data_IF_990832341633
#
_entry.id   IF_990832341633
#
_cell.length_a   1.000
_cell.length_b   1.000
_cell.length_c   1.000
_cell.angle_alpha   90.00
_cell.angle_beta   90.00
_cell.angle_gamma   90.00
#
_symmetry.space_group_name_H-M   'P 1'
#
loop_
_entity.id
_entity.type
_entity.pdbx_description
1 polymer ?
#
# COMPACT_ATOMS: atom_id res chain seq x y z
N UNK A 1 12.12 34.49 20.89
CA UNK A 1 11.93 33.74 20.34
C UNK A 1 12.15 32.52 20.14
N UNK A 2 11.97 31.13 20.85
CA UNK A 2 12.93 29.82 20.43
C UNK A 2 12.93 29.56 19.44
N UNK A 3 14.07 29.14 18.95
CA UNK A 3 14.27 27.94 17.95
C UNK A 3 13.66 27.00 18.19
N UNK A 4 12.39 26.17 17.49
CA UNK A 4 11.69 24.90 17.48
C UNK A 4 12.90 24.53 17.37
N UNK A 5 13.42 23.35 18.15
CA UNK A 5 14.31 22.53 18.28
C UNK A 5 13.27 21.12 17.33
N UNK A 6 13.75 20.62 16.16
CA UNK A 6 12.80 20.37 15.24
C UNK A 6 13.67 18.76 15.35
N UNK A 7 12.52 17.96 16.53
CA UNK A 7 13.06 16.68 17.23
C UNK A 7 12.98 15.61 15.98
N UNK A 8 14.10 15.36 15.71
CA UNK A 8 14.60 14.82 15.17
C UNK A 8 14.81 13.28 16.41
N UNK A 9 13.49 11.96 15.74
CA UNK A 9 12.97 11.17 16.59
C UNK A 9 14.15 10.23 16.71
N UNK A 10 14.53 9.85 18.13
CA UNK A 10 15.79 8.96 18.16
C UNK A 10 15.84 7.92 17.81
N UNK A 11 14.70 7.08 16.81
CA UNK A 11 14.45 5.93 16.67
C UNK A 11 13.52 5.60 15.39
N UNK A 12 14.34 6.60 14.30
CA UNK A 12 13.24 6.49 12.70
C UNK A 12 12.90 5.29 11.98
N UNK A 13 14.03 4.31 12.33
CA UNK A 13 13.64 2.77 11.32
C UNK A 13 13.16 2.01 12.51
N UNK A 14 12.61 1.81 13.53
CA UNK A 14 12.16 1.29 14.47
C UNK A 14 10.79 1.39 14.38
N UNK A 15 10.39 2.90 14.42
CA UNK A 15 9.13 3.41 14.43
C UNK A 15 8.44 2.88 12.94
N UNK A 16 9.23 3.08 11.96
CA UNK A 16 8.77 2.88 10.37
C UNK A 16 8.84 1.13 9.78
N UNK A 17 9.57 0.56 10.90
CA UNK A 17 9.67 -0.95 11.06
C UNK A 17 8.13 -1.63 11.87
N UNK A 18 8.07 -1.11 12.39
CA UNK A 18 6.63 -1.02 13.80
C UNK A 18 5.33 -0.73 12.40
N UNK A 19 5.48 0.24 12.06
CA UNK A 19 4.31 1.21 10.84
C UNK A 19 3.96 0.15 9.57
N UNK A 20 5.26 -0.81 8.84
CA UNK A 20 4.94 -1.32 8.34
C UNK A 20 4.96 -2.74 8.70
N UNK A 21 5.34 -3.41 9.77
CA UNK A 21 4.74 -4.47 10.43
C UNK A 21 2.98 -4.47 10.53
N UNK A 22 2.19 -3.52 11.03
CA UNK A 22 1.25 -3.20 11.25
C UNK A 22 0.62 -3.04 10.03
N UNK A 23 0.79 -2.15 8.79
CA UNK A 23 0.54 -2.27 7.81
C UNK A 23 0.39 -3.79 7.03
N UNK A 24 1.48 -4.64 7.29
CA UNK A 24 1.23 -5.99 6.66
C UNK A 24 -0.07 -7.10 7.71
N UNK A 25 0.24 -6.56 8.98
CA UNK A 25 -1.07 -7.27 9.93
C UNK A 25 -2.64 -6.92 9.13
N UNK A 26 -2.47 -6.07 9.03
CA UNK A 26 -4.01 -5.19 8.96
C UNK A 26 -4.23 -5.56 7.49
N UNK A 27 -3.38 -5.61 6.37
CA UNK A 27 -3.22 -6.33 4.90
C UNK A 27 -3.63 -7.68 4.78
N UNK A 28 -2.69 -8.58 5.79
CA UNK A 28 -3.17 -10.17 6.25
C UNK A 28 -4.87 -9.78 6.52
N UNK A 29 -5.11 -9.42 7.68
CA UNK A 29 -6.17 -9.77 8.46
C UNK A 29 -7.60 -8.92 7.32
N UNK A 30 -7.09 -8.18 6.77
CA UNK A 30 -8.09 -7.68 5.40
C UNK A 30 -8.37 -9.42 4.12
N UNK A 31 -6.90 -9.23 3.59
CA UNK A 31 -7.09 -10.79 3.08
C UNK A 31 -7.78 -11.57 3.25
N UNK A 32 -7.59 -12.12 5.01
CA UNK A 32 -8.17 -13.29 5.47
C UNK A 32 -9.77 -13.10 5.57
N UNK A 33 -9.83 -12.05 5.77
CA UNK A 33 -11.73 -11.69 5.94
C UNK A 33 -12.39 -11.88 5.11
N UNK A 34 -11.30 -11.71 3.56
CA UNK A 34 -12.09 -11.49 2.27
C UNK A 34 -12.07 -12.99 1.64
N UNK A 35 -11.11 -13.83 2.32
CA UNK A 35 -10.82 -15.18 1.78
C UNK A 35 -12.13 -16.30 2.65
N UNK A 36 -12.56 -15.95 3.52
CA UNK A 36 -13.41 -16.19 4.53
C UNK A 36 -14.75 -16.21 4.36
N UNK A 37 -14.81 -14.88 3.76
CA UNK A 37 -16.77 -14.41 3.36
C UNK A 37 -16.94 -13.62 1.91
N UNK A 38 -15.73 -13.65 1.25
CA UNK A 38 -15.53 -13.21 -0.45
C UNK A 38 -16.44 -13.98 -1.46
N UNK A 39 -17.11 -14.64 -0.95
CA UNK A 39 -18.26 -15.30 -1.88
C UNK A 39 -19.59 -14.61 -2.09
N UNK A 40 -20.20 -13.70 -1.49
CA UNK A 40 -21.11 -12.54 -1.19
C UNK A 40 -20.56 -11.41 -2.44
N UNK A 41 -20.60 -11.57 -3.42
CA UNK A 41 -20.61 -10.47 -4.39
C UNK A 41 -21.26 -10.70 -5.86
N UNK A 42 -22.27 -10.00 -5.85
CA UNK A 42 -23.41 -10.07 -7.29
C UNK A 42 -23.29 -8.68 -7.05
N UNK A 43 -22.58 -8.22 -6.91
CA UNK A 43 -22.51 -6.14 -7.21
C UNK A 43 -22.18 -5.62 -8.35
N UNK A 44 -22.82 -4.99 -9.30
CA UNK A 44 -22.20 -4.36 -10.70
C UNK A 44 -20.96 -3.97 -10.26
N UNK A 45 -19.79 -3.92 -11.35
CA UNK A 45 -18.40 -3.80 -11.71
C UNK A 45 -18.24 -1.99 -11.22
N UNK A 46 -19.09 -1.40 -11.79
CA UNK A 46 -19.10 0.64 -11.39
C UNK A 46 -19.17 0.14 -9.69
N UNK A 47 -20.05 -0.36 -9.24
CA UNK A 47 -20.14 0.06 -7.69
C UNK A 47 -18.92 -0.88 -7.07
N UNK A 48 -18.42 -1.76 -7.51
CA UNK A 48 -17.49 -2.44 -6.96
C UNK A 48 -15.79 -1.29 -7.51
N UNK A 49 -16.22 -0.33 -8.37
CA UNK A 49 -14.64 0.01 -9.04
C UNK A 49 -14.68 1.57 -8.01
N UNK A 50 -16.32 2.02 -8.04
CA UNK A 50 -16.59 3.03 -7.17
C UNK A 50 -16.25 3.33 -5.78
N UNK A 51 -16.78 2.04 -5.11
CA UNK A 51 -16.03 1.77 -3.86
C UNK A 51 -14.70 1.36 -3.20
N UNK A 52 -14.19 0.59 -4.02
CA UNK A 52 -12.89 0.20 -3.81
C UNK A 52 -11.85 1.72 -4.23
N UNK A 53 -12.42 2.51 -5.55
CA UNK A 53 -11.88 3.83 -5.61
C UNK A 53 -11.45 4.35 -4.82
N UNK A 54 -12.80 4.93 -3.96
CA UNK A 54 -12.63 5.54 -3.41
C UNK A 54 -11.92 5.72 -1.59
N UNK A 55 -12.10 3.97 -1.09
CA UNK A 55 -11.26 3.56 -0.40
C UNK A 55 -10.02 3.78 -1.28
N UNK A 56 -9.22 3.30 -1.97
CA UNK A 56 -7.79 3.83 -2.13
C UNK A 56 -7.37 5.15 -2.48
N UNK A 57 -8.68 6.16 -3.00
CA UNK A 57 -8.29 7.40 -3.17
C UNK A 57 -8.40 8.30 -2.01
N UNK A 58 -8.87 7.73 -0.80
CA UNK A 58 -8.99 8.23 0.75
C UNK A 58 -7.36 7.39 1.09
N UNK A 59 -7.14 6.57 0.90
CA UNK A 59 -6.04 6.39 1.54
C UNK A 59 -4.57 6.84 0.82
N UNK A 60 -4.71 7.10 -0.25
CA UNK A 60 -3.80 7.75 -1.05
C UNK A 60 -3.81 9.16 -0.53
N UNK A 61 -4.61 10.17 0.03
CA UNK A 61 -4.89 11.68 0.77
C UNK A 61 -4.53 11.46 1.78
N UNK A 62 -4.77 10.61 2.89
CA UNK A 62 -4.42 10.20 4.39
C UNK A 62 -2.66 10.31 4.33
N UNK A 63 -1.90 9.13 3.21
CA UNK A 63 -0.57 8.93 2.96
C UNK A 63 -0.25 10.55 2.30
N UNK A 64 -1.02 11.26 1.11
CA UNK A 64 -0.19 12.47 0.89
C UNK A 64 -0.18 13.77 2.15
N UNK A 65 -1.03 13.65 3.31
CA UNK A 65 -1.46 14.55 4.68
C UNK A 65 -0.44 13.75 5.23
N UNK A 66 0.44 12.86 5.61
CA UNK A 66 0.76 12.15 6.56
C UNK A 66 3.01 12.07 5.90
N UNK A 67 2.66 11.99 4.54
CA UNK A 67 3.93 12.68 3.65
C UNK A 67 4.53 13.94 3.83
N UNK A 68 3.67 15.10 3.33
CA UNK A 68 3.40 16.05 3.81
C UNK A 68 4.66 16.78 5.16
N UNK A 69 4.05 16.32 6.32
CA UNK A 69 4.30 16.32 7.45
C UNK A 69 5.59 15.71 7.98
N UNK A 70 6.36 15.08 7.06
CA UNK A 70 7.49 14.45 7.01
C UNK A 70 8.60 16.05 7.11
N UNK A 71 9.56 15.55 7.46
CA UNK A 71 11.06 16.31 7.33
C UNK A 71 11.37 16.34 6.11
N UNK A 72 12.47 16.83 5.75
CA UNK A 72 12.76 16.92 3.95
C UNK A 72 13.39 15.83 3.72
N UNK A 73 14.44 15.35 4.74
CA UNK A 73 15.60 14.23 5.10
C UNK A 73 14.64 13.22 4.21
N UNK A 74 13.56 12.58 5.31
CA UNK A 74 12.37 11.45 5.38
C UNK A 74 11.71 11.56 4.11
N UNK A 75 11.51 12.78 3.44
CA UNK A 75 11.04 12.84 2.41
C UNK A 75 11.52 12.85 1.28
N UNK A 76 12.88 13.18 1.43
CA UNK A 76 14.00 12.96 0.13
C UNK A 76 14.29 11.25 0.26
N UNK A 77 13.92 10.89 1.20
CA UNK A 77 14.55 9.16 1.69
C UNK A 77 13.16 8.26 1.06
N UNK A 78 11.72 8.86 1.12
CA UNK A 78 10.31 8.22 0.31
C UNK A 78 10.68 8.35 -1.13
N UNK A 79 11.32 9.43 -1.53
CA UNK A 79 11.43 9.93 -3.20
C UNK A 79 12.46 9.21 -3.41
N UNK A 80 13.46 8.80 -3.30
CA UNK A 80 14.39 8.29 -3.72
C UNK A 80 13.95 6.39 -3.83
N UNK A 81 13.10 6.19 -2.55
CA UNK A 81 12.58 4.87 -2.43
C UNK A 81 11.49 4.60 -4.11
N UNK A 82 11.00 5.78 -4.58
CA UNK A 82 9.85 5.78 -5.42
C UNK A 82 8.75 5.73 -4.71
N UNK A 83 8.46 5.93 -3.40
CA UNK A 83 7.23 5.65 -2.84
C UNK A 83 6.33 5.98 -3.58
N UNK A 84 6.01 6.91 -4.19
CA UNK A 84 4.79 7.01 -4.85
C UNK A 84 4.21 6.72 -6.07
N UNK A 85 5.38 6.03 -7.14
CA UNK A 85 5.08 5.21 -8.36
C UNK A 85 4.60 4.22 -7.32
N UNK A 86 5.03 3.64 -6.42
CA UNK A 86 4.67 2.56 -5.92
C UNK A 86 3.09 2.11 -5.20
N UNK A 87 2.98 3.54 -4.62
CA UNK A 87 1.88 3.68 -3.70
C UNK A 87 0.65 3.92 -4.44
N UNK A 88 0.77 4.88 -5.76
CA UNK A 88 -0.07 4.83 -7.23
C UNK A 88 -0.33 4.04 -7.61
N UNK A 89 0.89 2.99 -8.08
CA UNK A 89 0.84 1.78 -9.00
C UNK A 89 -0.23 0.60 -7.86
N UNK A 90 -0.27 0.43 -6.75
CA UNK A 90 -0.46 -0.27 -6.08
C UNK A 90 -2.18 -0.04 -5.63
N UNK A 91 -2.77 1.60 -5.90
CA UNK A 91 -3.81 1.80 -5.54
C UNK A 91 -4.53 1.55 -6.78
N UNK A 92 -4.11 1.92 -8.41
CA UNK A 92 -4.76 1.63 -9.25
C UNK A 92 -4.99 -0.04 -9.52
N UNK A 93 -3.67 -0.63 -9.42
CA UNK A 93 -3.73 -1.89 -9.70
C UNK A 93 -4.92 -2.91 -8.87
N UNK A 94 -4.79 -2.04 -7.85
CA UNK A 94 -6.28 -3.06 -6.49
C UNK A 94 -7.34 -2.79 -7.15
N UNK A 95 -7.82 -1.24 -7.44
CA UNK A 95 -9.14 -0.90 -7.98
C UNK A 95 -9.59 -2.44 -9.26
N UNK A 96 -8.23 -1.97 -10.43
CA UNK A 96 -8.85 -2.95 -11.22
C UNK A 96 -8.80 -4.51 -11.03
N UNK A 97 -8.10 -4.81 -9.97
CA UNK A 97 -7.98 -6.41 -9.12
C UNK A 97 -9.24 -7.05 -8.64
N UNK A 98 -9.16 -5.39 -7.89
CA UNK A 98 -10.49 -6.02 -7.09
C UNK A 98 -12.18 -6.07 -8.00
N UNK A 99 -11.97 -4.72 -9.27
CA UNK A 99 -13.37 -4.53 -9.52
C UNK A 99 -13.34 -6.41 -10.25
N UNK A 100 -12.15 -6.67 -11.09
CA UNK A 100 -12.07 -8.32 -11.80
C UNK A 100 -12.57 -9.09 -11.22
N UNK A 101 -12.04 -9.22 -10.21
CA UNK A 101 -11.86 -10.81 -9.09
C UNK A 101 -13.38 -10.44 -8.39
N UNK A 102 -14.22 -9.47 -7.89
CA UNK A 102 -15.50 -9.90 -7.63
C UNK A 102 -16.51 -8.90 -8.20
N UNK A 103 -16.66 -8.02 -9.85
CA UNK A 103 -17.81 -7.94 -10.18
C UNK A 103 -17.99 -8.08 -11.25
N UNK A 104 -16.77 -9.34 -12.11
CA UNK A 104 -16.67 -10.24 -13.52
C UNK A 104 -16.22 -11.77 -12.93
N UNK A 105 -16.97 -11.90 -11.85
CA UNK A 105 -16.50 -13.45 -11.26
C UNK A 105 -16.35 -14.41 -12.45
N UNK A 106 -16.93 -14.21 -13.78
CA UNK A 106 -17.34 -14.97 -14.85
C UNK A 106 -16.18 -14.85 -15.80
N UNK A 107 -15.20 -13.42 -15.96
CA UNK A 107 -14.51 -12.57 -16.70
C UNK A 107 -13.25 -13.93 -16.75
N UNK A 108 -12.97 -14.48 -15.32
CA UNK A 108 -11.93 -14.87 -15.26
C UNK A 108 -12.58 -16.58 -15.62
N UNK A 109 -11.89 -17.00 -15.85
CA UNK A 109 -12.51 -18.31 -15.29
C UNK A 109 -12.21 -18.92 -14.51
N UNK A 110 -12.47 -20.06 -13.90
CA UNK A 110 -12.11 -20.53 -12.51
C UNK A 110 -10.39 -20.73 -11.84
N UNK A 111 -9.37 -20.80 -12.36
CA UNK A 111 -7.99 -21.63 -12.28
C UNK A 111 -7.25 -19.62 -12.57
N UNK A 112 -7.70 -18.70 -13.72
CA UNK A 112 -6.96 -17.79 -13.83
C UNK A 112 -7.13 -17.14 -12.65
N UNK A 113 -8.39 -16.73 -11.69
CA UNK A 113 -8.28 -15.96 -10.63
C UNK A 113 -7.14 -15.75 -9.24
N UNK A 114 -7.22 -17.37 -9.00
CA UNK A 114 -6.11 -17.57 -7.54
C UNK A 114 -4.40 -17.18 -8.12
N UNK A 115 -4.53 -17.61 -9.43
CA UNK A 115 -3.18 -17.17 -9.88
C UNK A 115 -2.93 -15.35 -10.23
N UNK A 116 -4.43 -14.91 -10.39
CA UNK A 116 -3.99 -13.51 -10.91
C UNK A 116 -3.72 -12.57 -9.13
N UNK A 117 -4.56 -13.17 -7.82
CA UNK A 117 -4.97 -13.08 -6.93
C UNK A 117 -3.02 -12.97 -5.98
N UNK A 118 -2.98 -14.17 -6.63
CA UNK A 118 -1.05 -14.87 -6.11
C UNK A 118 -0.27 -14.04 -6.77
N UNK A 119 -0.28 -13.54 -8.07
CA UNK A 119 0.55 -12.99 -8.89
C UNK A 119 0.56 -11.59 -8.22
N UNK A 120 -0.18 -10.97 -7.91
CA UNK A 120 -0.69 -9.28 -7.49
C UNK A 120 0.03 -9.30 -6.26
N UNK A 121 -0.16 -10.07 -5.01
CA UNK A 121 0.40 -10.57 -4.00
C UNK A 121 1.88 -10.46 -3.70
N UNK A 122 2.06 -10.99 -5.33
CA UNK A 122 3.96 -11.57 -5.02
C UNK A 122 4.54 -10.24 -5.49
N UNK A 123 3.72 -9.22 -6.71
CA UNK A 123 4.23 -8.17 -6.87
C UNK A 123 3.66 -6.98 -5.97
N UNK A 124 2.98 -6.93 -5.36
CA UNK A 124 2.95 -6.44 -4.03
C UNK A 124 3.75 -6.52 -2.64
N UNK A 125 4.30 -7.08 -2.66
CA UNK A 125 5.58 -7.89 -1.26
C UNK A 125 6.79 -7.95 -1.76
N UNK A 126 7.43 -8.10 -3.00
CA UNK A 126 8.05 -7.90 -3.94
C UNK A 126 8.73 -6.31 -4.00
N UNK A 127 7.80 -5.59 -4.16
CA UNK A 127 7.75 -3.27 -4.35
C UNK A 127 7.70 -3.32 -3.07
N UNK A 128 6.91 -3.68 -1.87
CA UNK A 128 7.39 -3.38 -0.53
C UNK A 128 8.46 -4.04 -0.27
N UNK A 129 9.15 -4.76 -0.17
CA UNK A 129 10.26 -5.43 0.37
C UNK A 129 11.49 -4.95 -0.60
N UNK A 130 11.32 -4.05 -1.60
CA UNK A 130 12.31 -3.57 -2.33
C UNK A 130 11.93 -2.21 -2.32
N UNK A 131 11.48 -0.95 -2.15
CA UNK A 131 10.75 -0.34 -1.18
C UNK A 131 11.98 -0.16 -0.12
N UNK A 132 11.59 -1.25 0.78
CA UNK A 132 12.11 -1.28 1.89
C UNK A 132 13.48 -1.37 2.30
N UNK A 133 14.15 -1.97 1.33
CA UNK A 133 15.79 -2.21 1.06
C UNK A 133 16.06 -0.80 0.33
N UNK A 134 15.71 -0.29 -0.82
CA UNK A 134 16.02 0.78 -1.07
C UNK A 134 16.09 2.40 -0.07
N UNK A 135 14.99 1.85 1.01
CA UNK A 135 14.60 3.31 1.75
C UNK A 135 16.14 3.13 2.75
N UNK A 136 16.42 1.83 3.24
CA UNK A 136 17.28 1.44 3.85
C UNK A 136 18.62 1.67 4.11
N UNK A 137 18.80 1.47 2.46
CA UNK A 137 20.00 2.16 2.23
C UNK A 137 20.26 3.36 1.73
N UNK A 138 19.08 4.24 1.71
CA UNK A 138 19.70 5.92 1.55
C UNK A 138 19.90 6.11 3.17
N UNK A 139 19.29 5.75 4.14
CA UNK A 139 19.84 6.33 5.22
C UNK A 139 21.05 5.62 5.58
N UNK A 140 21.46 3.97 5.19
CA UNK A 140 22.68 4.00 5.22
C UNK A 140 23.86 4.69 4.69
N UNK A 141 23.81 5.04 3.60
CA UNK A 141 24.71 5.93 2.82
C UNK A 141 25.23 7.73 3.48
N UNK A 142 24.33 7.43 4.17
CA UNK A 142 23.66 9.15 5.12
C UNK A 142 24.39 9.04 6.20
N UNK A 143 24.77 8.50 7.14
CA UNK A 143 25.19 7.95 8.10
C UNK A 143 26.30 8.37 8.39
#
# INVERSE_FOLDING_TARGET
MNATEVRVSERPLARYGLLMAVCLVAGGIAGGVSAAFGEAAGVGPVIVAGSVGLAMAAGLWVCARWWRALDEAAQEAHKWAWWWGSTFGLAIGGVALFTLAYATPDALTAEPKDLLLGGAGLVALGQTVGYGVAWAVWWLKRR
#
